data_IF_011062757906
#
_entry.id   IF_011062757906
#
_cell.length_a   1.000
_cell.length_b   1.000
_cell.length_c   1.000
_cell.angle_alpha   90.00
_cell.angle_beta   90.00
_cell.angle_gamma   90.00
#
_symmetry.space_group_name_H-M   'P 1'
#
loop_
_entity.id
_entity.type
_entity.pdbx_description
1 polymer ?
#
# COMPACT_ATOMS: atom_id res chain seq x y z
N UNK A 1 15.62 -17.82 21.25
CA UNK A 1 14.65 -16.68 21.12
C UNK A 1 13.31 -17.62 20.89
N UNK A 2 12.90 -17.41 22.57
CA UNK A 2 11.66 -18.15 22.60
C UNK A 2 10.66 -18.14 21.58
N UNK A 3 10.26 -19.46 20.41
CA UNK A 3 9.08 -19.31 19.89
C UNK A 3 8.12 -19.32 20.63
N UNK A 4 6.47 -18.42 20.49
CA UNK A 4 5.58 -18.24 21.30
C UNK A 4 4.70 -19.49 21.02
N UNK A 5 4.39 -19.61 22.17
CA UNK A 5 3.51 -20.96 22.69
C UNK A 5 2.14 -20.84 21.77
N UNK A 6 2.04 -22.07 20.82
CA UNK A 6 0.83 -22.10 19.99
C UNK A 6 -0.47 -21.94 20.53
N UNK A 7 -0.73 -21.55 21.46
CA UNK A 7 -2.34 -21.15 22.19
C UNK A 7 -2.22 -20.23 22.28
N UNK A 8 -1.48 -18.70 22.36
CA UNK A 8 -2.07 -17.76 22.67
C UNK A 8 -2.14 -17.13 20.69
N UNK A 9 -1.46 -17.90 19.54
CA UNK A 9 -1.79 -17.43 18.25
C UNK A 9 -3.26 -17.17 17.94
N UNK A 10 -4.77 -17.92 18.72
CA UNK A 10 -5.87 -18.28 18.11
C UNK A 10 -7.11 -17.99 19.09
N UNK A 11 -6.66 -16.43 19.57
CA UNK A 11 -7.83 -15.25 20.41
C UNK A 11 -8.54 -14.73 19.15
N UNK A 12 -9.15 -15.00 18.86
CA UNK A 12 -10.34 -14.10 17.21
C UNK A 12 -10.25 -12.64 17.76
N UNK A 13 -10.16 -11.99 17.53
CA UNK A 13 -10.49 -10.36 17.70
C UNK A 13 -11.45 -9.76 17.21
N UNK A 14 -13.11 -9.81 17.76
CA UNK A 14 -14.07 -9.69 17.68
C UNK A 14 -14.46 -8.79 17.74
N UNK A 15 -15.20 -7.64 17.17
CA UNK A 15 -16.21 -6.69 17.51
C UNK A 15 -17.06 -6.42 16.36
N UNK A 16 -18.07 -6.01 17.29
CA UNK A 16 -19.65 -5.48 17.25
C UNK A 16 -19.66 -3.90 16.45
N UNK A 17 -20.52 -4.24 14.96
CA UNK A 17 -20.24 -2.55 14.45
C UNK A 17 -21.76 -2.49 13.61
N UNK A 18 -22.54 -1.71 13.94
CA UNK A 18 -23.85 -1.66 13.90
C UNK A 18 -25.07 -2.75 13.71
N UNK A 19 -24.71 -3.69 14.88
CA UNK A 19 -25.31 -4.86 14.89
C UNK A 19 -24.83 -5.55 14.34
N UNK A 20 -23.53 -6.11 13.24
CA UNK A 20 -23.19 -6.84 12.15
C UNK A 20 -21.64 -6.94 13.28
N UNK A 21 -21.36 -8.52 13.40
CA UNK A 21 -19.97 -8.68 14.04
C UNK A 21 -18.86 -8.98 12.64
N UNK A 22 -17.33 -8.65 13.00
CA UNK A 22 -16.26 -8.41 12.61
C UNK A 22 -15.13 -9.34 13.31
N UNK A 23 -14.48 -10.07 12.14
CA UNK A 23 -12.76 -10.64 12.94
C UNK A 23 -12.15 -10.03 12.30
N UNK A 24 -11.50 -9.32 13.32
CA UNK A 24 -10.08 -8.60 12.25
C UNK A 24 -9.06 -8.47 12.94
N UNK A 25 -8.55 -10.20 13.29
CA UNK A 25 -7.43 -11.10 14.15
C UNK A 25 -6.21 -10.31 13.21
N UNK A 26 -6.53 -10.63 11.41
CA UNK A 26 -5.93 -10.44 10.62
C UNK A 26 -5.74 -8.96 10.36
N UNK A 27 -6.59 -8.43 10.23
CA UNK A 27 -6.23 -6.63 10.17
C UNK A 27 -5.49 -6.16 11.39
N UNK A 28 -5.78 -6.56 12.26
CA UNK A 28 -4.75 -6.04 13.10
C UNK A 28 -3.53 -5.23 13.48
N UNK A 29 -2.44 -6.03 13.03
CA UNK A 29 -1.48 -5.39 12.22
C UNK A 29 -1.63 -4.59 10.82
N UNK A 30 -2.04 -4.47 10.06
CA UNK A 30 -2.40 -3.91 8.88
C UNK A 30 -3.18 -2.53 9.13
N UNK A 31 -3.84 -2.37 10.15
CA UNK A 31 -4.59 -1.22 10.31
C UNK A 31 -3.70 0.02 10.23
N UNK A 32 -4.26 0.85 9.38
CA UNK A 32 -3.57 1.98 9.46
C UNK A 32 -3.20 2.90 10.55
N UNK A 33 -4.35 3.05 11.50
CA UNK A 33 -4.05 3.41 12.76
C UNK A 33 -3.65 2.79 13.96
N UNK A 34 -2.64 1.74 13.32
CA UNK A 34 -1.99 0.88 14.66
C UNK A 34 -2.60 0.02 15.58
N UNK A 35 -2.29 -0.78 16.17
CA UNK A 35 -2.89 -1.98 17.06
C UNK A 35 -2.68 -1.61 18.22
N UNK A 36 -2.63 -0.09 18.75
CA UNK A 36 -2.44 0.10 20.09
C UNK A 36 -4.13 1.43 20.02
N UNK A 37 -5.12 1.38 18.36
CA UNK A 37 -5.67 2.36 18.58
C UNK A 37 -7.14 1.08 18.65
N UNK A 38 -6.65 -0.32 18.67
CA UNK A 38 -7.66 -1.20 18.62
C UNK A 38 -8.29 -1.68 19.97
N UNK A 39 -6.83 -1.38 20.91
CA UNK A 39 -7.06 -1.97 22.33
C UNK A 39 -8.23 -1.65 23.21
N UNK A 40 -8.62 -2.61 24.16
CA UNK A 40 -10.21 -3.15 24.51
C UNK A 40 -11.35 -3.02 23.96
N UNK A 41 -11.26 -2.93 22.76
CA UNK A 41 -12.21 -3.24 21.31
C UNK A 41 -12.50 -5.13 21.36
N UNK A 42 -11.76 -5.57 21.55
CA UNK A 42 -12.04 -7.28 21.71
C UNK A 42 -13.57 -7.51 22.08
N UNK A 43 -14.46 -8.27 21.37
CA UNK A 43 -15.99 -8.20 22.46
C UNK A 43 -16.60 -7.01 22.65
N UNK A 44 -16.25 -5.89 21.63
CA UNK A 44 -17.39 -4.83 22.25
C UNK A 44 -17.95 -4.33 20.88
N UNK A 45 -18.67 -3.57 21.20
CA UNK A 45 -19.74 -2.66 20.14
C UNK A 45 -18.83 -1.13 20.19
N UNK A 46 -17.87 -1.30 18.94
CA UNK A 46 -17.06 -0.19 18.84
C UNK A 46 -17.88 0.77 17.94
N UNK A 47 -19.33 0.56 17.44
CA UNK A 47 -20.20 1.95 16.78
C UNK A 47 -19.57 3.55 17.28
N UNK A 48 -20.39 3.71 18.65
CA UNK A 48 -19.94 4.74 19.04
C UNK A 48 -18.08 5.12 18.57
N UNK A 49 -17.16 4.47 19.32
CA UNK A 49 -15.68 4.77 19.57
C UNK A 49 -15.90 4.97 17.41
N UNK A 50 -16.12 3.94 17.01
CA UNK A 50 -16.04 4.23 15.35
C UNK A 50 -16.55 5.60 14.70
N UNK A 51 -17.81 5.78 15.05
CA UNK A 51 -18.24 7.12 14.39
C UNK A 51 -17.69 8.85 15.29
N UNK A 52 -17.20 8.45 16.66
CA UNK A 52 -15.86 9.55 17.26
C UNK A 52 -14.75 9.46 16.17
N UNK A 53 -14.62 8.50 16.12
CA UNK A 53 -13.00 8.77 15.31
C UNK A 53 -12.99 9.50 14.26
N UNK A 54 -11.88 9.98 13.55
CA UNK A 54 -11.99 10.91 12.31
C UNK A 54 -12.87 9.86 11.48
N UNK A 55 -13.50 10.59 10.50
CA UNK A 55 -13.83 9.96 9.59
C UNK A 55 -13.42 8.53 8.81
N UNK A 56 -13.72 7.63 8.61
CA UNK A 56 -13.11 6.57 7.55
C UNK A 56 -13.87 7.07 6.07
N UNK A 57 -12.66 6.74 5.18
CA UNK A 57 -12.58 6.93 4.16
C UNK A 57 -13.29 5.95 3.10
N UNK A 58 -14.31 5.91 1.95
CA UNK A 58 -14.87 5.23 1.22
C UNK A 58 -14.22 3.67 1.33
N UNK A 59 -13.18 3.87 1.27
CA UNK A 59 -11.93 2.53 0.65
C UNK A 59 -11.62 1.73 1.89
N UNK A 60 -12.13 2.57 3.21
CA UNK A 60 -11.59 1.84 4.42
C UNK A 60 -12.87 1.28 5.00
N UNK A 61 -13.94 1.91 4.67
CA UNK A 61 -15.43 1.42 4.45
C UNK A 61 -15.76 0.10 4.14
N UNK A 62 -14.97 0.41 2.59
CA UNK A 62 -15.06 -1.24 1.67
C UNK A 62 -13.82 -2.20 2.38
N UNK A 63 -13.16 -1.98 2.16
CA UNK A 63 -12.36 -2.98 3.17
C UNK A 63 -12.83 -3.78 4.67
N UNK A 64 -13.45 -2.94 5.17
CA UNK A 64 -13.72 -3.54 6.43
C UNK A 64 -15.04 -4.66 5.99
N UNK A 65 -15.44 -4.29 5.37
CA UNK A 65 -16.13 -5.56 4.47
C UNK A 65 -15.78 -6.84 4.35
N UNK A 66 -14.73 -7.07 4.32
CA UNK A 66 -13.88 -8.06 4.12
C UNK A 66 -13.68 -9.13 5.50
N UNK A 67 -14.02 -8.48 6.27
CA UNK A 67 -13.82 -8.90 8.28
C UNK A 67 -15.21 -9.35 8.54
N UNK A 68 -16.32 -8.97 7.74
CA UNK A 68 -17.46 -9.69 8.27
C UNK A 68 -17.98 -10.83 8.27
N UNK A 69 -18.24 -11.36 9.43
CA UNK A 69 -18.36 -12.85 9.85
C UNK A 69 -20.18 -12.74 8.93
N UNK A 70 -20.29 -13.87 8.51
CA UNK A 70 -21.36 -14.44 8.14
C UNK A 70 -22.73 -14.74 9.04
N UNK A 71 -24.00 -14.38 8.76
CA UNK A 71 -24.76 -14.68 9.69
C UNK A 71 -24.72 -16.30 10.42
N UNK A 72 -24.74 -16.98 9.48
CA UNK A 72 -25.16 -18.57 9.82
C UNK A 72 -23.88 -19.03 10.47
N UNK A 73 -22.53 -17.81 10.34
CA UNK A 73 -21.77 -18.21 11.44
C UNK A 73 -21.68 -17.73 12.70
N UNK A 74 -22.07 -16.88 12.81
CA UNK A 74 -22.29 -15.68 14.38
C UNK A 74 -23.24 -16.61 15.16
N UNK A 75 -24.11 -16.87 14.46
CA UNK A 75 -25.07 -17.65 15.24
C UNK A 75 -24.49 -18.88 16.42
N UNK A 76 -23.71 -19.30 16.15
CA UNK A 76 -22.72 -20.50 17.08
C UNK A 76 -21.92 -20.11 17.91
N UNK A 77 -21.45 -18.78 18.10
CA UNK A 77 -20.44 -17.52 18.60
C UNK A 77 -20.95 -17.18 19.27
N UNK A 78 -22.54 -16.18 19.22
CA UNK A 78 -22.91 -15.38 19.91
C UNK A 78 -23.30 -15.51 21.46
N UNK A 79 -23.78 -16.96 21.92
CA UNK A 79 -24.29 -17.35 22.84
C UNK A 79 -22.65 -17.13 24.07
N UNK A 80 -21.66 -17.30 23.23
CA UNK A 80 -20.99 -16.91 24.64
C UNK A 80 -19.88 -16.41 24.10
N UNK A 81 -20.15 -15.12 23.48
CA UNK A 81 -18.81 -13.78 23.06
C UNK A 81 -19.14 -12.56 23.89
N UNK A 82 -20.58 -12.01 23.79
CA UNK A 82 -21.05 -10.78 24.60
C UNK A 82 -21.56 -11.05 25.82
N UNK A 83 -20.89 -11.50 26.72
CA UNK A 83 -21.74 -11.42 28.01
C UNK A 83 -21.68 -10.34 28.39
N UNK A 84 -22.71 -9.63 28.95
CA UNK A 84 -23.00 -8.30 30.26
C UNK A 84 -23.61 -7.08 29.32
N UNK A 85 -24.97 -6.93 29.05
CA UNK A 85 -25.41 -5.84 29.13
C UNK A 85 -27.09 -5.86 28.93
N UNK A 86 -27.78 -6.95 28.69
CA UNK A 86 -29.35 -6.71 28.70
C UNK A 86 -30.45 -6.91 29.39
N UNK A 87 -30.15 -6.10 30.82
CA UNK A 87 -30.96 -6.15 31.48
C UNK A 87 -32.75 -5.09 31.34
N UNK A 88 -33.26 -5.18 30.66
CA UNK A 88 -34.56 -4.78 30.98
C UNK A 88 -35.11 -3.24 31.35
N UNK A 89 -35.09 -2.19 30.53
CA UNK A 89 -35.77 -1.17 30.59
C UNK A 89 -36.53 -0.86 29.73
N UNK A 90 -38.01 -0.99 29.67
CA UNK A 90 -39.02 -0.41 28.82
C UNK A 90 -38.89 1.03 29.10
N UNK A 91 -38.69 1.73 27.63
CA UNK A 91 -38.95 3.02 28.19
C UNK A 91 -38.63 3.31 26.80
N UNK A 92 -39.47 3.63 26.04
CA UNK A 92 -39.85 4.39 24.55
C UNK A 92 -39.29 6.14 25.19
N UNK A 93 -37.47 6.38 24.16
CA UNK A 93 -37.45 7.82 23.62
C UNK A 93 -36.75 7.35 22.35
N UNK A 94 -37.66 8.86 21.98
CA UNK A 94 -37.73 8.97 20.29
C UNK A 94 -36.49 8.65 19.33
N UNK A 95 -37.21 7.84 18.30
CA UNK A 95 -36.01 7.62 17.32
C UNK A 95 -35.26 8.70 16.74
N UNK A 96 -33.76 9.43 17.03
CA UNK A 96 -33.16 10.03 16.21
C UNK A 96 -32.92 9.52 15.36
N UNK A 97 -33.24 10.18 13.94
CA UNK A 97 -33.03 10.00 12.66
C UNK A 97 -31.73 8.54 12.69
N UNK A 98 -32.29 7.74 12.33
CA UNK A 98 -31.32 6.61 11.39
C UNK A 98 -31.25 6.93 9.91
N UNK A 99 -29.81 7.65 9.53
CA UNK A 99 -29.55 7.59 7.89
C UNK A 99 -29.75 6.87 7.35
N UNK A 100 -30.97 6.94 6.55
CA UNK A 100 -31.76 5.75 5.59
C UNK A 100 -30.97 5.18 4.42
N UNK A 101 -29.47 5.17 4.49
CA UNK A 101 -28.77 5.26 3.48
C UNK A 101 -28.60 3.92 3.18
N UNK A 102 -28.35 2.98 4.15
CA UNK A 102 -27.19 1.74 4.47
C UNK A 102 -28.47 0.37 3.80
N UNK A 103 -29.62 0.49 3.39
CA UNK A 103 -30.20 -0.94 3.55
C UNK A 103 -30.17 -1.38 1.99
N UNK A 104 -29.94 -2.10 1.60
CA UNK A 104 -29.65 -3.05 0.46
C UNK A 104 -29.29 -2.98 -0.52
N UNK A 105 -28.18 -3.28 -0.84
CA UNK A 105 -27.80 -3.46 -2.04
C UNK A 105 -26.07 -4.36 -1.78
N UNK A 106 -25.63 -5.49 -2.55
CA UNK A 106 -24.27 -5.63 -2.58
C UNK A 106 -23.38 -4.86 -3.65
N UNK A 107 -23.72 -3.77 -3.14
CA UNK A 107 -22.38 -2.36 -3.32
C UNK A 107 -20.72 -3.21 -3.83
N UNK A 108 -20.39 -4.18 -3.65
CA UNK A 108 -18.88 -4.96 -4.22
C UNK A 108 -19.22 -4.72 -5.21
N UNK A 109 -17.83 -4.04 -6.19
CA UNK A 109 -18.00 -4.48 -7.58
C UNK A 109 -16.95 -6.01 -7.74
N UNK A 110 -16.63 -6.48 -6.31
CA UNK A 110 -16.18 -8.27 -6.48
C UNK A 110 -16.86 -9.16 -7.55
N UNK A 111 -17.67 -8.79 -7.50
CA UNK A 111 -18.67 -9.88 -8.49
C UNK A 111 -18.54 -9.83 -9.94
N UNK A 112 -17.70 -8.44 -10.56
CA UNK A 112 -17.36 -8.32 -12.00
C UNK A 112 -16.28 -9.59 -12.11
N UNK A 113 -15.49 -10.12 -10.99
CA UNK A 113 -14.36 -10.78 -11.72
C UNK A 113 -15.02 -12.24 -11.01
N UNK A 114 -14.18 -13.06 -11.38
CA UNK A 114 -14.35 -14.49 -10.68
C UNK A 114 -12.47 -14.36 -10.08
N UNK A 115 -12.84 -14.47 -8.33
CA UNK A 115 -11.18 -14.44 -7.68
C UNK A 115 -10.53 -15.48 -7.65
N UNK A 116 -11.26 -16.50 -8.47
CA UNK A 116 -10.58 -18.26 -8.35
C UNK A 116 -9.34 -18.75 -9.41
N UNK A 117 -9.91 -17.22 -10.81
CA UNK A 117 -9.10 -17.90 -11.58
C UNK A 117 -8.03 -16.22 -11.73
N UNK A 118 -7.15 -16.16 -12.96
CA UNK A 118 -6.58 -15.35 -13.17
C UNK A 118 -6.99 -14.23 -13.85
N UNK A 119 -6.63 -13.25 -13.17
CA UNK A 119 -7.66 -11.34 -12.98
C UNK A 119 -6.90 -11.09 -14.28
N UNK A 120 -5.78 -11.01 -14.81
CA UNK A 120 -5.46 -10.42 -16.15
C UNK A 120 -6.40 -10.76 -17.18
N UNK A 121 -6.91 -11.45 -17.98
CA UNK A 121 -7.58 -11.61 -19.07
C UNK A 121 -9.02 -11.48 -18.40
N UNK A 122 -9.58 -11.07 -17.14
CA UNK A 122 -10.30 -10.33 -16.61
C UNK A 122 -10.75 -9.04 -16.93
N UNK A 123 -9.53 -8.47 -16.76
CA UNK A 123 -9.55 -6.84 -16.62
C UNK A 123 -10.10 -6.64 -18.01
N UNK A 124 -10.24 -7.24 -18.96
CA UNK A 124 -11.02 -6.24 -20.08
C UNK A 124 -12.93 -6.81 -20.40
N UNK A 125 -13.05 -7.21 -19.47
CA UNK A 125 -14.43 -7.46 -19.53
C UNK A 125 -15.09 -6.20 -17.95
N UNK A 126 -14.45 -5.88 -17.49
CA UNK A 126 -14.58 -4.60 -16.21
C UNK A 126 -13.70 -2.97 -16.81
N UNK A 127 -13.86 -2.79 -17.89
CA UNK A 127 -12.57 -1.50 -18.56
C UNK A 127 -13.60 -0.87 -18.31
N UNK A 128 -14.98 -0.14 -18.01
CA UNK A 128 -16.10 0.55 -18.23
C UNK A 128 -15.96 0.92 -16.41
N UNK A 129 -15.80 0.50 -15.30
CA UNK A 129 -15.47 0.61 -14.29
C UNK A 129 -14.27 0.26 -13.53
N UNK A 130 -13.29 -0.31 -14.13
CA UNK A 130 -12.09 -0.30 -13.99
C UNK A 130 -11.43 0.64 -12.93
N UNK A 131 -11.50 1.95 -13.77
CA UNK A 131 -11.27 2.96 -12.05
C UNK A 131 -11.45 2.93 -10.84
N UNK A 132 -12.68 2.63 -11.06
CA UNK A 132 -13.62 2.67 -9.64
C UNK A 132 -13.14 1.75 -8.88
N UNK A 133 -13.54 0.24 -9.50
CA UNK A 133 -12.70 -0.88 -8.89
C UNK A 133 -11.05 -1.29 -7.94
N UNK A 134 -10.68 -0.95 -9.26
CA UNK A 134 -8.93 -0.85 -8.85
C UNK A 134 -8.47 -0.05 -7.51
N UNK A 135 -9.37 0.53 -7.78
CA UNK A 135 -8.91 1.52 -5.82
C UNK A 135 -9.85 1.76 -4.53
N UNK A 136 -10.96 0.42 -4.98
CA UNK A 136 -11.35 -0.55 -3.66
C UNK A 136 -10.36 -1.26 -3.22
N UNK A 137 -10.01 -1.33 -2.29
CA UNK A 137 -8.28 -2.38 -2.32
C UNK A 137 -9.61 -3.51 -1.16
N UNK A 138 -8.75 -4.93 -1.44
CA UNK A 138 -9.53 -6.00 -0.63
C UNK A 138 -8.07 -6.24 0.01
N UNK A 139 -8.71 -7.57 1.25
CA UNK A 139 -7.57 -7.97 1.48
C UNK A 139 -7.73 -9.48 1.19
N UNK A 140 -7.55 -10.18 0.12
CA UNK A 140 -8.11 -11.28 -0.49
C UNK A 140 -6.51 -11.96 -1.66
N UNK A 141 -6.03 -13.04 -1.64
CA UNK A 141 -5.31 -13.51 -2.58
C UNK A 141 -5.98 -13.51 -4.16
N UNK A 142 -4.69 -12.88 -4.27
CA UNK A 142 -4.38 -12.68 -6.69
C UNK A 142 -4.06 -13.24 -6.80
N UNK A 143 -4.51 -13.78 -8.12
CA UNK A 143 -3.47 -14.49 -8.97
C UNK A 143 -3.56 -13.66 -10.70
N UNK A 144 -2.47 -13.36 -11.27
CA UNK A 144 -2.17 -12.87 -12.70
C UNK A 144 -2.79 -13.63 -13.93
N UNK A 145 -1.68 -14.77 -13.70
CA UNK A 145 -1.58 -15.73 -14.83
C UNK A 145 -2.04 -17.25 -14.58
N UNK A 146 -3.03 -17.54 -15.70
CA UNK A 146 -3.58 -19.29 -15.50
C UNK A 146 -2.50 -19.88 -15.49
N UNK A 147 -1.40 -19.67 -15.94
CA UNK A 147 -0.22 -21.17 -16.10
C UNK A 147 0.71 -20.89 -15.11
N UNK A 148 0.96 -22.02 -13.96
CA UNK A 148 1.72 -21.30 -12.40
C UNK A 148 3.53 -20.99 -12.98
N UNK A 149 3.73 -21.21 -13.97
CA UNK A 149 5.19 -20.73 -14.44
C UNK A 149 5.39 -18.88 -14.34
N UNK A 150 4.42 -18.55 -15.09
CA UNK A 150 4.08 -17.28 -15.57
C UNK A 150 3.48 -16.19 -14.13
N UNK A 151 2.99 -16.91 -13.46
CA UNK A 151 2.54 -16.24 -11.64
C UNK A 151 3.62 -16.31 -11.44
N UNK A 152 4.57 -17.47 -10.88
CA UNK A 152 6.18 -17.60 -10.30
C UNK A 152 6.50 -15.91 -10.72
N UNK A 153 6.78 -15.61 -12.30
CA UNK A 153 7.33 -14.37 -12.74
C UNK A 153 6.92 -13.08 -11.98
N UNK A 154 5.75 -12.95 -11.33
CA UNK A 154 5.18 -11.80 -11.25
C UNK A 154 5.15 -11.50 -9.52
N UNK A 155 5.95 -12.58 -9.10
CA UNK A 155 6.27 -12.60 -7.23
C UNK A 155 7.75 -12.54 -7.22
N UNK A 156 7.99 -11.09 -6.72
CA UNK A 156 8.72 -10.51 -6.59
C UNK A 156 8.71 -10.39 -4.35
N UNK A 157 9.90 -10.96 -3.79
CA UNK A 157 10.06 -10.91 -2.73
C UNK A 157 10.82 -9.56 -2.34
N UNK A 158 10.87 -9.18 -1.24
CA UNK A 158 11.72 -7.40 -0.96
C UNK A 158 13.03 -8.03 -1.36
N UNK A 159 13.60 -8.76 -0.57
CA UNK A 159 15.13 -9.00 -0.90
C UNK A 159 16.14 -9.34 -2.33
N UNK A 160 14.88 -9.75 -3.23
CA UNK A 160 15.43 -10.21 -4.21
C UNK A 160 16.46 -8.54 -5.34
N UNK A 161 15.44 -7.45 -4.70
CA UNK A 161 15.40 -6.46 -5.17
C UNK A 161 16.97 -5.95 -5.08
N UNK A 162 17.11 -5.67 -3.84
CA UNK A 162 18.71 -5.28 -3.13
C UNK A 162 20.12 -6.37 -3.38
N UNK A 163 19.31 -7.46 -3.56
CA UNK A 163 20.56 -8.52 -4.01
C UNK A 163 21.02 -8.44 -5.77
N UNK A 164 19.81 -7.97 -6.27
CA UNK A 164 20.11 -7.53 -7.87
C UNK A 164 20.66 -6.36 -8.10
N UNK A 165 19.86 -5.21 -7.18
CA UNK A 165 20.75 -3.73 -7.39
C UNK A 165 21.97 -3.38 -7.18
N UNK A 166 22.07 -4.15 -5.59
CA UNK A 166 23.31 -3.39 -4.82
C UNK A 166 24.68 -3.65 -6.14
N UNK A 167 24.83 -4.89 -6.13
CA UNK A 167 25.53 -5.62 -7.12
C UNK A 167 25.84 -4.52 -8.38
N UNK A 168 24.42 -4.39 -8.89
CA UNK A 168 24.41 -3.52 -10.07
C UNK A 168 25.17 -1.76 -9.86
N UNK A 169 24.54 -1.56 -9.21
CA UNK A 169 25.35 0.16 -8.40
C UNK A 169 26.61 0.04 -7.91
N UNK A 170 27.21 -0.70 -7.30
CA UNK A 170 28.31 -0.85 -7.31
C UNK A 170 29.31 -0.94 -8.11
N UNK A 171 28.99 -2.06 -9.02
CA UNK A 171 30.05 -2.05 -9.99
C UNK A 171 29.50 -0.76 -11.16
N UNK A 172 28.55 -0.20 -11.35
CA UNK A 172 28.62 1.34 -12.20
C UNK A 172 29.46 2.37 -11.66
N UNK A 173 29.27 2.61 -10.03
CA UNK A 173 30.03 3.28 -9.45
C UNK A 173 31.69 3.20 -9.40
N UNK A 174 31.95 1.91 -8.98
CA UNK A 174 33.72 1.84 -8.61
C UNK A 174 34.06 1.86 -9.67
N UNK A 175 33.68 1.51 -11.38
CA UNK A 175 34.09 2.09 -12.69
C UNK A 175 34.40 3.81 -12.44
N UNK A 176 33.99 4.17 -12.16
CA UNK A 176 33.92 5.82 -12.40
C UNK A 176 35.01 6.31 -11.35
N UNK A 177 34.68 5.85 -9.94
CA UNK A 177 35.59 6.19 -8.68
C UNK A 177 36.72 6.10 -8.78
N UNK A 178 37.00 4.67 -9.40
CA UNK A 178 38.36 3.96 -9.34
C UNK A 178 39.01 4.81 -10.09
N UNK A 179 39.01 5.96 -11.55
CA UNK A 179 39.53 6.36 -12.16
C UNK A 179 40.20 7.82 -11.33
N UNK A 180 39.50 8.13 -10.25
CA UNK A 180 39.50 9.20 -9.77
C UNK A 180 39.66 9.03 -8.38
N UNK A 181 40.24 8.34 -7.92
CA UNK A 181 40.83 7.86 -6.41
C UNK A 181 42.02 9.12 -5.89
N UNK A 182 42.83 9.11 -6.70
CA UNK A 182 44.40 10.18 -6.41
C UNK A 182 43.40 11.58 -6.65
N UNK A 183 42.43 12.10 -7.23
CA UNK A 183 42.01 13.51 -6.92
C UNK A 183 41.27 13.83 -6.16
N UNK A 184 41.09 14.42 -5.28
CA UNK A 184 40.03 14.84 -3.99
C UNK A 184 39.06 15.69 -4.77
N UNK A 185 39.94 16.99 -5.68
CA UNK A 185 38.48 17.37 -6.65
C UNK A 185 37.70 17.07 -7.32
N UNK A 186 38.30 15.91 -8.28
CA UNK A 186 37.26 14.49 -9.09
C UNK A 186 36.41 13.90 -8.17
N UNK A 187 36.58 13.40 -6.59
CA UNK A 187 36.07 13.14 -6.35
C UNK A 187 34.58 13.59 -5.24
N UNK A 188 35.03 14.86 -5.26
CA UNK A 188 33.91 15.69 -4.90
C UNK A 188 33.32 16.08 -6.06
N UNK A 189 33.22 16.10 -7.43
CA UNK A 189 32.69 16.40 -8.68
C UNK A 189 31.52 15.61 -8.99
N UNK A 190 32.32 13.97 -8.62
CA UNK A 190 31.58 12.66 -8.91
C UNK A 190 30.83 12.26 -7.51
N UNK A 191 30.79 12.89 -6.33
CA UNK A 191 30.02 12.47 -5.45
C UNK A 191 29.11 13.68 -5.85
N UNK A 192 29.37 14.60 -6.13
CA UNK A 192 28.31 16.31 -6.98
C UNK A 192 27.06 15.26 -7.94
N UNK A 193 27.41 14.77 -8.93
CA UNK A 193 26.99 13.74 -9.95
C UNK A 193 25.92 12.59 -9.21
N UNK A 194 26.64 11.81 -7.84
CA UNK A 194 26.07 10.53 -7.72
C UNK A 194 24.43 11.26 -6.52
N UNK A 195 24.92 12.28 -5.68
CA UNK A 195 23.81 13.35 -5.40
C UNK A 195 22.22 13.52 -6.24
N UNK A 196 23.12 14.19 -6.99
CA UNK A 196 22.50 14.69 -8.70
C UNK A 196 21.21 13.62 -9.04
N UNK A 197 22.09 12.13 -9.39
CA UNK A 197 21.27 11.14 -9.67
C UNK A 197 19.91 10.76 -8.74
N UNK A 198 20.36 10.77 -7.34
CA UNK A 198 19.71 10.46 -6.09
C UNK A 198 18.39 11.31 -6.14
N UNK A 199 18.93 12.57 -5.89
CA UNK A 199 17.58 13.52 -6.43
C UNK A 199 17.34 13.71 -7.97
N UNK A 200 17.37 13.49 -8.65
CA UNK A 200 16.64 12.94 -10.03
C UNK A 200 15.72 12.24 -9.96
N UNK A 201 16.05 11.12 -8.61
CA UNK A 201 15.43 9.69 -8.94
C UNK A 201 13.89 10.04 -8.00
N UNK A 202 14.49 11.56 -7.03
CA UNK A 202 13.45 11.15 -6.39
C UNK A 202 11.90 12.17 -6.94
N UNK A 203 12.68 13.20 -8.07
CA UNK A 203 11.65 13.37 -8.84
C UNK A 203 11.05 12.49 -9.78
N UNK A 204 11.38 11.71 -10.23
CA UNK A 204 11.55 10.57 -11.51
C UNK A 204 9.90 9.71 -10.21
N UNK A 205 10.18 8.92 -8.87
CA UNK A 205 9.53 8.48 -8.11
C UNK A 205 8.58 9.19 -8.07
N UNK A 206 8.32 10.96 -7.91
CA UNK A 206 6.91 12.07 -7.82
C UNK A 206 6.81 11.47 -8.99
N UNK A 207 7.34 12.11 -10.13
CA UNK A 207 6.12 11.81 -11.99
C UNK A 207 5.81 10.96 -12.05
N UNK A 208 6.19 9.57 -11.90
CA UNK A 208 5.88 7.96 -12.36
C UNK A 208 4.44 8.10 -11.51
N UNK A 209 4.74 8.36 -9.90
CA UNK A 209 3.58 7.94 -9.10
C UNK A 209 2.41 8.81 -9.44
N UNK A 210 2.61 10.53 -9.91
CA UNK A 210 1.43 11.13 -10.17
C UNK A 210 0.70 10.69 -11.67
N UNK A 211 1.65 10.53 -12.44
CA UNK A 211 1.07 10.60 -14.23
C UNK A 211 1.19 9.28 -14.53
N UNK A 212 1.94 8.15 -14.10
CA UNK A 212 1.81 6.80 -14.75
C UNK A 212 0.85 6.19 -13.77
N UNK A 213 1.10 6.33 -12.28
CA UNK A 213 0.66 5.13 -11.64
C UNK A 213 -0.77 5.26 -11.19
N UNK A 214 -0.96 6.86 -11.37
CA UNK A 214 -2.19 7.37 -10.63
C UNK A 214 -3.23 7.91 -12.02
N UNK A 215 -2.67 7.63 -13.29
CA UNK A 215 -3.10 8.06 -14.41
C UNK A 215 -4.67 7.44 -14.47
N UNK A 216 -5.45 8.43 -14.27
CA UNK A 216 -7.32 8.19 -14.33
C UNK A 216 -7.59 7.64 -15.61
N UNK A 217 -7.92 6.28 -15.59
CA UNK A 217 -8.48 5.58 -16.78
C UNK A 217 -9.95 5.75 -16.88
N UNK A 218 -10.47 6.27 -18.19
CA UNK A 218 -11.92 6.39 -18.47
C UNK A 218 -12.75 4.91 -19.05
N UNK A 219 -14.16 4.88 -18.39
CA UNK A 219 -14.82 4.16 -18.95
C UNK A 219 -14.69 3.68 -20.23
N UNK A 220 -13.86 4.34 -21.53
CA UNK A 220 -13.86 4.04 -22.84
C UNK A 220 -12.29 3.88 -23.19
N UNK A 221 -11.52 3.16 -22.22
CA UNK A 221 -9.89 3.08 -21.90
C UNK A 221 -9.56 1.90 -22.61
N UNK A 222 -9.07 1.47 -23.25
CA UNK A 222 -9.03 0.34 -23.71
C UNK A 222 -8.35 -0.94 -22.48
N UNK A 223 -9.19 -2.23 -22.91
CA UNK A 223 -8.37 -3.37 -22.20
C UNK A 223 -7.07 -3.32 -21.59
N UNK A 224 -5.97 -3.04 -23.26
CA UNK A 224 -4.41 -3.49 -22.98
C UNK A 224 -3.67 -2.22 -22.01
N UNK A 225 -4.80 -0.42 -21.75
CA UNK A 225 -4.37 0.37 -20.65
C UNK A 225 -4.94 -0.39 -19.61
N UNK A 226 -6.29 -0.47 -19.24
CA UNK A 226 -6.34 -0.74 -18.21
C UNK A 226 -5.40 -2.14 -17.65
N UNK A 227 -4.90 -2.74 -18.30
CA UNK A 227 -4.01 -4.25 -18.09
C UNK A 227 -2.53 -4.51 -17.45
N UNK A 228 -2.14 -3.18 -18.56
CA UNK A 228 -0.79 -1.87 -18.17
C UNK A 228 -0.99 -1.67 -16.74
N UNK A 229 -1.54 -0.54 -16.17
CA UNK A 229 -2.12 0.18 -15.19
C UNK A 229 -1.97 -0.56 -14.15
N UNK A 230 -2.86 -1.95 -14.49
CA UNK A 230 -2.49 -2.88 -13.32
C UNK A 230 -1.51 -3.34 -13.29
N UNK A 231 -0.86 -3.45 -13.77
CA UNK A 231 0.35 -4.64 -13.46
C UNK A 231 1.03 -3.17 -12.72
N UNK A 232 1.31 -2.02 -13.41
CA UNK A 232 2.28 -1.24 -12.78
C UNK A 232 2.21 -0.73 -11.37
N UNK A 233 1.12 -0.75 -11.20
CA UNK A 233 0.47 0.15 -9.66
C UNK A 233 -1.05 -0.09 -9.46
N UNK A 234 -2.06 -0.57 -10.27
CA UNK A 234 -3.46 -0.65 -10.14
C UNK A 234 -3.62 -1.82 -8.92
N UNK A 235 -2.87 -2.66 -9.36
CA UNK A 235 -2.81 -4.29 -8.75
C UNK A 235 -2.44 -4.08 -7.14
N UNK A 236 -1.60 -3.03 -6.70
CA UNK A 236 -0.65 -2.84 -5.80
C UNK A 236 -1.84 -1.95 -4.86
N UNK A 237 -2.99 -0.97 -5.13
CA UNK A 237 -3.80 -0.39 -4.52
C UNK A 237 -4.80 -1.16 -4.43
N UNK A 238 -5.08 -2.10 -5.32
CA UNK A 238 -6.18 -3.17 -5.25
C UNK A 238 -6.87 -4.28 -4.03
N UNK A 239 -4.93 -4.96 -3.79
CA UNK A 239 -4.58 -6.20 -3.07
C UNK A 239 -3.53 -5.06 -1.96
N UNK A 240 -3.10 -4.20 -1.19
CA UNK A 240 -1.99 -3.31 -0.75
C UNK A 240 -0.99 -4.29 0.05
N UNK A 241 -2.01 -5.62 0.99
CA UNK A 241 -1.07 -6.56 1.54
C UNK A 241 -0.46 -7.80 1.01
N UNK A 242 -0.68 -7.98 -0.20
CA UNK A 242 0.12 -9.00 -1.10
C UNK A 242 1.72 -8.35 -1.05
N UNK A 243 2.49 -9.30 -0.04
CA UNK A 243 3.67 -9.25 0.51
C UNK A 243 4.91 -9.56 -1.03
N UNK A 244 4.38 -10.28 -2.18
CA UNK A 244 4.80 -10.62 -3.06
C UNK A 244 5.19 -9.60 -3.95
N UNK A 245 4.03 -8.60 -4.05
CA UNK A 245 3.44 -7.54 -5.65
C UNK A 245 3.81 -5.98 -5.09
N UNK A 246 4.49 -5.65 -4.38
CA UNK A 246 4.73 -4.36 -4.29
C UNK A 246 5.85 -3.91 -4.33
N UNK A 247 7.02 -4.62 -4.49
CA UNK A 247 8.58 -4.02 -5.38
C UNK A 247 8.36 -4.43 -6.68
N UNK A 248 8.94 -3.29 -7.09
CA UNK A 248 9.14 -3.16 -8.77
C UNK A 248 10.37 -4.62 -9.06
N UNK A 249 9.61 -5.65 -10.07
CA UNK A 249 10.75 -6.85 -10.53
C UNK A 249 11.64 -6.34 -11.10
N UNK A 250 13.30 -7.02 -10.79
CA UNK A 250 14.45 -6.30 -11.08
C UNK A 250 14.29 -6.12 -13.06
N UNK A 251 13.67 -7.10 -13.10
CA UNK A 251 14.31 -7.99 -14.93
C UNK A 251 13.23 -6.53 -15.71
N UNK A 252 12.31 -6.04 -15.47
CA UNK A 252 11.28 -4.95 -15.91
C UNK A 252 12.11 -3.85 -15.80
N UNK A 253 12.96 -3.88 -14.49
CA UNK A 253 13.38 -2.64 -13.71
C UNK A 253 14.31 -2.52 -15.24
N UNK A 254 15.11 -3.00 -15.16
CA UNK A 254 16.75 -2.79 -15.97
C UNK A 254 16.38 -2.79 -17.11
N UNK A 255 15.43 -3.15 -17.97
CA UNK A 255 14.65 -2.45 -19.05
C UNK A 255 14.16 -1.43 -19.09
N UNK A 256 12.99 -0.74 -18.04
CA UNK A 256 12.91 0.17 -18.24
C UNK A 256 14.41 1.05 -17.49
N UNK A 257 15.03 0.91 -16.64
CA UNK A 257 16.27 1.66 -16.34
C UNK A 257 17.41 2.10 -17.65
N UNK A 258 17.11 0.89 -18.49
CA UNK A 258 18.08 1.11 -19.60
C UNK A 258 17.07 2.06 -21.00
N UNK A 259 15.81 2.13 -20.99
CA UNK A 259 15.25 2.97 -21.89
C UNK A 259 15.29 4.63 -21.13
N UNK A 260 15.57 4.66 -20.23
CA UNK A 260 15.46 6.29 -19.46
C UNK A 260 16.79 6.26 -19.76
N UNK A 261 17.93 5.40 -19.33
CA UNK A 261 19.69 5.98 -19.10
C UNK A 261 20.04 6.05 -20.84
N UNK A 262 19.66 5.43 -21.76
CA UNK A 262 20.50 5.52 -23.11
C UNK A 262 20.18 7.08 -23.76
N UNK A 263 18.96 8.05 -23.78
CA UNK A 263 19.37 8.99 -23.88
C UNK A 263 19.83 10.18 -22.86
N UNK A 264 20.11 9.82 -21.80
CA UNK A 264 20.50 10.69 -21.00
C UNK A 264 21.82 10.80 -21.06
N UNK A 265 22.28 9.36 -21.48
CA UNK A 265 23.71 8.69 -21.61
C UNK A 265 24.80 10.08 -22.51
N UNK A 266 23.91 10.73 -23.20
CA UNK A 266 24.46 11.34 -24.61
C UNK A 266 24.62 12.77 -24.19
N UNK A 267 23.60 13.30 -22.70
CA UNK A 267 23.66 14.31 -22.53
C UNK A 267 24.60 14.93 -21.21
N UNK A 268 24.59 13.75 -20.94
CA UNK A 268 25.27 13.97 -19.24
C UNK A 268 26.94 14.01 -19.09
N UNK A 269 27.56 14.69 -18.37
CA UNK A 269 29.14 14.21 -18.71
C UNK A 269 29.44 13.08 -17.55
N UNK A 270 29.04 12.99 -16.75
CA UNK A 270 29.28 11.26 -16.25
C UNK A 270 27.94 10.57 -15.76
N UNK A 271 27.44 10.21 -16.87
CA UNK A 271 26.27 9.35 -17.12
C UNK A 271 26.23 8.26 -16.16
N UNK A 272 27.18 7.41 -16.01
CA UNK A 272 27.01 6.02 -15.39
C UNK A 272 27.18 6.51 -13.63
N UNK A 273 27.67 7.46 -13.33
CA UNK A 273 27.42 8.19 -12.00
C UNK A 273 26.36 8.28 -11.30
N UNK A 274 25.51 9.30 -12.46
CA UNK A 274 24.10 9.89 -12.43
C UNK A 274 23.05 8.89 -12.21
N UNK A 275 23.29 7.68 -13.05
CA UNK A 275 22.53 6.19 -12.90
C UNK A 275 23.29 5.50 -11.75
N UNK A 276 23.84 5.38 -10.48
CA UNK A 276 24.43 4.72 -10.09
C UNK A 276 24.01 5.23 -8.65
N UNK A 277 23.51 6.80 -8.60
CA UNK A 277 22.73 7.66 -8.20
C UNK A 277 21.33 7.33 -7.85
N UNK A 278 20.74 7.93 -9.28
CA UNK A 278 19.58 7.34 -9.49
C UNK A 278 18.45 5.43 -8.98
N UNK A 279 19.99 4.69 -9.73
CA UNK A 279 18.84 3.15 -8.91
C UNK A 279 19.96 3.05 -7.22
N UNK A 280 20.38 4.09 -7.13
CA UNK A 280 20.38 4.07 -5.57
C UNK A 280 19.04 4.83 -4.85
N UNK A 281 18.62 5.77 -4.90
CA UNK A 281 17.55 6.52 -4.66
C UNK A 281 16.44 5.09 -5.32
N UNK A 282 16.32 4.44 -6.23
CA UNK A 282 15.23 4.11 -6.42
C UNK A 282 15.36 2.43 -5.56
N UNK A 283 16.29 2.01 -5.17
CA UNK A 283 16.45 1.31 -4.16
C UNK A 283 16.39 1.71 -3.11
N UNK A 284 16.09 2.64 -2.44
CA UNK A 284 16.17 3.33 -1.17
C UNK A 284 14.75 3.70 -1.35
N UNK A 285 13.73 3.79 -2.79
CA UNK A 285 12.37 4.26 -2.58
C UNK A 285 11.79 2.75 -2.37
N UNK A 286 12.03 1.52 -3.24
CA UNK A 286 11.16 0.45 -2.94
C UNK A 286 11.59 -0.01 -2.10
N UNK A 287 12.57 -0.23 -0.90
CA UNK A 287 12.73 -0.75 0.29
C UNK A 287 11.97 0.38 0.96
N UNK A 288 11.91 1.98 1.34
CA UNK A 288 11.16 2.17 1.94
C UNK A 288 9.85 1.92 1.74
N UNK A 289 9.11 1.62 0.54
CA UNK A 289 8.10 1.89 0.11
C UNK A 289 7.76 0.47 0.76
N UNK A 290 8.21 -0.90 0.72
CA UNK A 290 7.70 -2.55 1.33
C UNK A 290 7.84 -1.91 2.49
N UNK A 291 8.79 -1.11 3.34
CA UNK A 291 9.09 -1.43 5.07
C UNK A 291 8.26 -0.02 5.55
N UNK A 292 7.36 0.62 4.56
CA UNK A 292 6.11 1.23 5.26
C UNK A 292 4.61 0.43 5.44
N UNK A 293 4.67 -0.15 4.39
CA UNK A 293 3.29 -1.10 4.88
C UNK A 293 3.72 -2.73 5.11
N UNK A 294 5.24 -3.30 5.26
CA UNK A 294 5.01 -4.35 5.94
C UNK A 294 6.24 -4.01 7.72
N UNK A 295 7.04 -2.97 7.32
CA UNK A 295 7.72 -2.79 8.77
C UNK A 295 6.90 -2.00 10.28
N UNK A 296 7.80 -1.86 11.29
CA UNK A 296 7.25 -1.86 12.33
C UNK A 296 8.11 -0.29 12.47
N UNK A 297 7.40 0.76 12.04
CA UNK A 297 9.18 2.05 12.45
C UNK A 297 8.53 2.74 13.62
N UNK A 298 9.86 3.02 14.32
CA UNK A 298 10.00 3.33 15.71
C UNK A 298 10.61 4.70 15.21
N UNK A 299 11.06 5.49 14.46
CA UNK A 299 11.57 6.55 13.92
C UNK A 299 10.61 7.38 13.26
N UNK A 300 10.61 8.93 14.07
CA UNK A 300 9.37 9.64 13.35
C UNK A 300 9.14 10.29 11.83
N UNK A 301 10.25 10.55 11.37
CA UNK A 301 10.21 10.18 9.94
C UNK A 301 9.46 9.08 9.01
N UNK A 302 9.85 8.06 9.57
CA UNK A 302 9.52 6.98 8.92
C UNK A 302 8.08 6.69 9.44
N UNK A 303 7.42 6.87 10.88
CA UNK A 303 5.93 6.75 11.39
C UNK A 303 5.37 8.08 10.49
N UNK A 304 5.86 8.95 10.31
CA UNK A 304 5.36 10.42 9.20
C UNK A 304 4.68 9.65 8.48
N UNK A 305 6.22 8.71 7.03
CA UNK A 305 6.18 8.63 6.22
C UNK A 305 5.00 7.31 5.66
N UNK A 306 4.73 6.26 7.02
CA UNK A 306 3.85 5.16 7.08
C UNK A 306 2.32 5.68 6.90
N UNK A 307 2.58 6.66 8.15
CA UNK A 307 0.80 7.70 7.68
C UNK A 307 0.43 8.49 6.57
N UNK A 308 1.46 9.01 6.08
CA UNK A 308 1.63 9.79 4.71
C UNK A 308 1.02 8.80 3.77
N UNK A 309 2.06 7.89 3.56
CA UNK A 309 1.43 6.97 2.36
C UNK A 309 0.04 5.90 2.98
N UNK A 310 -0.23 5.17 4.05
CA UNK A 310 -1.23 5.01 4.10
C UNK A 310 -2.67 5.78 3.59
N UNK A 311 -2.62 7.21 4.23
CA UNK A 311 -3.80 8.30 4.17
C UNK A 311 -3.95 8.33 2.42
N UNK A 312 -2.61 8.41 1.74
CA UNK A 312 -2.54 8.40 -0.04
C UNK A 312 -3.40 6.83 -0.57
N UNK A 313 -2.66 5.72 -0.30
CA UNK A 313 -3.98 4.57 -0.08
C UNK A 313 -5.13 4.67 0.17
N UNK A 314 -5.65 5.08 1.17
CA UNK A 314 -7.00 4.69 1.89
C UNK A 314 -7.63 6.05 1.71
N UNK A 315 -7.61 7.26 2.26
CA UNK A 315 -7.99 8.29 2.17
C UNK A 315 -7.74 9.69 1.12
N UNK A 316 -6.58 9.76 0.40
CA UNK A 316 -6.56 10.62 -0.61
C UNK A 316 -5.06 10.08 -1.58
N UNK A 317 -6.26 9.21 -2.44
CA UNK A 317 -5.21 9.08 -3.68
C UNK A 317 -4.82 9.71 -4.65
N UNK A 318 -5.51 10.80 -5.05
CA UNK A 318 -5.18 11.96 -5.64
C UNK A 318 -4.28 13.21 -4.66
N UNK A 319 -3.37 13.21 -3.60
CA UNK A 319 -2.23 13.31 -2.66
C UNK A 319 -1.33 12.57 -2.80
N UNK A 320 -0.37 13.03 -2.17
CA UNK A 320 0.94 12.66 -1.50
C UNK A 320 1.25 11.08 -2.10
N UNK A 321 2.50 11.62 -3.29
CA UNK A 321 2.61 11.03 -4.33
C UNK A 321 4.47 10.30 -4.12
N UNK A 322 4.49 11.29 -2.92
CA UNK A 322 6.34 11.60 -2.64
C UNK A 322 6.35 10.31 -1.64
N UNK A 323 6.87 8.72 -1.94
CA UNK A 323 7.18 7.76 -0.58
C UNK A 323 8.45 7.73 -0.09
N UNK A 324 9.41 8.20 -0.46
CA UNK A 324 10.75 8.42 0.00
C UNK A 324 11.04 9.89 0.90
N UNK A 325 10.23 10.81 0.43
CA UNK A 325 9.70 11.77 0.94
C UNK A 325 8.54 12.95 0.26
N UNK A 326 8.34 13.81 1.08
CA UNK A 326 7.19 15.01 0.39
C UNK A 326 7.23 15.75 -0.25
N UNK A 327 8.76 15.97 -0.42
CA UNK A 327 9.52 17.13 -0.60
C UNK A 327 8.59 17.66 -2.58
N UNK A 328 8.16 16.48 -3.52
CA UNK A 328 7.66 17.14 -4.58
C UNK A 328 6.56 17.13 -4.06
N UNK A 329 5.71 17.10 -3.20
CA UNK A 329 4.35 17.01 -2.62
C UNK A 329 4.24 18.43 -2.41
N UNK A 330 5.47 19.10 -1.78
CA UNK A 330 5.32 20.53 -1.21
C UNK A 330 5.85 21.53 -2.51
N UNK A 331 6.73 21.01 -3.27
CA UNK A 331 6.60 22.11 -4.56
C UNK A 331 5.33 21.71 -5.62
N UNK A 332 4.86 20.99 -5.44
CA UNK A 332 3.94 20.94 -6.40
C UNK A 332 2.65 20.59 -5.92
N UNK A 333 2.28 21.11 -5.00
CA UNK A 333 0.86 21.65 -4.43
C UNK A 333 -0.27 19.94 -3.98
N UNK A 334 0.66 18.92 -3.63
CA UNK A 334 0.26 17.61 -3.74
C UNK A 334 0.37 16.98 -2.38
N UNK A 335 0.52 17.98 -1.10
CA UNK A 335 0.88 17.93 -0.04
C UNK A 335 -0.58 16.70 0.96
N UNK A 336 -0.05 15.95 1.34
CA UNK A 336 -1.22 15.56 2.60
C UNK A 336 -0.67 16.49 3.85
N UNK A 337 -1.66 16.72 4.35
CA UNK A 337 -1.70 17.30 6.14
C UNK A 337 -2.02 16.21 6.63
N UNK A 338 -0.85 16.14 7.94
CA UNK A 338 -1.37 14.53 8.58
C UNK A 338 -1.23 15.55 9.92
N UNK A 339 -2.71 15.28 10.72
CA UNK A 339 -3.22 15.52 11.96
C UNK A 339 -1.61 14.99 12.80
N UNK A 340 -1.14 16.01 13.82
CA UNK A 340 -0.72 15.67 14.99
C UNK A 340 -1.58 14.68 15.76
N UNK A 341 -0.66 13.46 16.19
CA UNK A 341 -1.08 12.48 17.10
C UNK A 341 -0.57 12.81 18.50
N UNK A 342 -1.35 12.65 19.48
CA UNK A 342 -0.86 12.54 21.05
C UNK A 342 -0.40 11.31 21.34
N UNK A 343 0.08 10.70 20.64
CA UNK A 343 1.02 9.30 20.83
C UNK A 343 1.22 8.80 19.87
N UNK A 344 2.04 7.92 19.69
CA UNK A 344 3.06 7.20 18.70
C UNK A 344 2.25 5.48 18.48
N UNK A 345 1.90 5.44 17.19
CA UNK A 345 1.58 4.47 16.53
C UNK A 345 2.13 2.94 16.75
N UNK A 346 1.91 2.07 16.70
CA UNK A 346 2.60 0.36 17.00
C UNK A 346 1.79 -0.31 15.83
N UNK A 347 2.21 -1.08 15.48
CA UNK A 347 1.77 -2.29 14.32
C UNK A 347 1.96 -3.59 14.50
N UNK A 348 2.76 -3.70 15.52
CA UNK A 348 3.43 -5.07 16.39
C UNK A 348 3.47 -4.46 17.45
#
# INVERSE_FOLDING_TARGET
MDLPKKDEANEKFIVKYRQQLYDLSEFMHKHPGGINTLKGLNRTDMTARFMKAPPHSDAAMYLMKEYKIDSNVAAHNTKQSFAGTDQQDTRQRPRETEDKNNNQLDESMEHLVDWSKAMLPQIANITNCYDEWVHKPVDRPLRLFGPWYLEMCTKTPWWLVPTFWIPVIFQCARQEFSSAWQDDSQLLVLTGYLLFGVLLWTLLEYTLHRWVFHVKLRSNSGPFLCTFHFMIHGLHHKVPFDPMRLVFPPLPGAVLATIIYTPLSYVLLHPRVVLSGALLGYLCYDMMHYYLHYGNPSARAFIHMKRYHFHHHFSHQTSGYGISSPLWDVVFNTRIRLRKLRYQLRWT
#
